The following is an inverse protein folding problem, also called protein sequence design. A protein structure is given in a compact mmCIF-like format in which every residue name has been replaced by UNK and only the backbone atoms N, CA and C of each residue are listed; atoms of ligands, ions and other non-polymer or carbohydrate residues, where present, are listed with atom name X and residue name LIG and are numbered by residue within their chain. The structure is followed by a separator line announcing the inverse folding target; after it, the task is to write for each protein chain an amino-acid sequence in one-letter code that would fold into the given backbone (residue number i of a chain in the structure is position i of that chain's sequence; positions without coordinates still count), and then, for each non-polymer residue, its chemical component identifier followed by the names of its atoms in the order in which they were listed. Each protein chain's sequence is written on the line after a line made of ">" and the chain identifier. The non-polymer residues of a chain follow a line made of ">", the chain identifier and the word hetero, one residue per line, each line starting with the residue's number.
data_IF_592300830208
#
_entry.id   IF_592300830208
#
_cell.length_a   1.000
_cell.length_b   1.000
_cell.length_c   1.000
_cell.angle_alpha   90.00
_cell.angle_beta   90.00
_cell.angle_gamma   90.00
#
_symmetry.space_group_name_H-M   'P 1'
#
loop_
_entity.id
_entity.type
_entity.pdbx_description
1 polymer ?
#
# COMPACT_ATOMS: atom_id res chain seq x y z
N UNK A 1 -4.24 10.91 9.12
CA UNK A 1 -2.95 10.58 9.15
C UNK A 1 -2.51 10.29 10.50
N UNK A 2 -1.85 9.37 10.86
CA UNK A 2 -1.99 8.73 12.42
C UNK A 2 -0.29 8.22 12.37
N UNK A 3 0.46 8.80 13.51
CA UNK A 3 1.02 8.10 13.77
C UNK A 3 1.45 6.74 14.67
N UNK A 4 1.70 5.49 14.11
CA UNK A 4 1.75 4.56 15.05
C UNK A 4 2.74 3.24 14.77
N UNK A 5 3.04 2.61 15.48
CA UNK A 5 4.54 1.64 15.45
C UNK A 5 5.31 2.51 14.85
N UNK A 6 5.51 3.88 15.19
CA UNK A 6 6.53 4.79 14.61
C UNK A 6 6.70 5.04 13.19
N UNK A 7 5.86 4.76 12.58
CA UNK A 7 5.19 5.23 10.91
C UNK A 7 4.24 5.41 10.95
N UNK A 8 4.26 7.02 9.60
CA UNK A 8 2.98 7.19 9.55
C UNK A 8 1.74 6.49 9.00
N UNK A 9 0.54 5.99 9.18
CA UNK A 9 -0.33 5.67 8.71
C UNK A 9 -1.61 6.72 7.91
N UNK A 10 -2.05 6.23 7.04
CA UNK A 10 -3.30 6.96 6.53
C UNK A 10 -4.06 6.10 6.00
N UNK A 11 -4.99 7.41 6.11
CA UNK A 11 -6.75 6.43 6.38
C UNK A 11 -7.84 7.83 5.51
N UNK A 12 -8.44 6.85 4.97
CA UNK A 12 -9.81 7.25 4.74
C UNK A 12 -10.36 7.43 5.64
N UNK A 13 -11.56 8.22 6.40
CA UNK A 13 -12.48 7.53 7.87
C UNK A 13 -11.51 7.08 8.89
N UNK A 14 -12.15 6.32 9.37
CA UNK A 14 -11.50 5.15 10.23
C UNK A 14 -10.74 4.49 9.27
N UNK A 15 -10.61 4.62 8.31
CA UNK A 15 -10.18 2.54 7.54
C UNK A 15 -8.91 2.98 7.28
N UNK A 16 -7.82 2.15 7.32
CA UNK A 16 -6.82 2.24 6.73
C UNK A 16 -6.33 2.08 5.04
N UNK A 17 -5.45 2.55 5.02
CA UNK A 17 -5.17 2.58 3.38
C UNK A 17 -3.75 2.26 3.44
N UNK A 18 -2.91 2.98 4.25
CA UNK A 18 -1.88 2.35 3.26
C UNK A 18 -0.72 3.20 4.71
N UNK A 19 0.44 2.79 4.55
CA UNK A 19 1.41 3.43 5.18
C UNK A 19 2.97 3.80 4.90
N UNK A 20 3.45 4.38 5.10
CA UNK A 20 5.00 4.52 4.75
C UNK A 20 5.91 3.29 5.86
N UNK A 21 6.49 3.08 5.30
CA UNK A 21 7.99 1.97 6.62
C UNK A 21 9.08 1.89 5.90
N UNK A 22 10.04 2.72 6.45
CA UNK A 22 11.57 2.72 6.16
C UNK A 22 12.04 1.35 6.48
N UNK A 23 12.57 0.62 5.37
CA UNK A 23 13.29 -0.67 6.06
C UNK A 23 14.63 -0.74 5.18
N UNK A 24 15.83 -0.85 5.47
CA UNK A 24 17.15 -1.07 4.80
C UNK A 24 17.13 0.61 4.25
N UNK A 25 17.21 0.26 2.70
CA UNK A 25 17.51 0.66 1.43
C UNK A 25 16.73 1.82 1.12
N UNK A 26 15.58 1.39 1.28
CA UNK A 26 14.51 1.72 0.61
C UNK A 26 13.06 2.61 1.61
N UNK A 27 12.06 2.58 1.01
CA UNK A 27 10.70 3.13 1.84
C UNK A 27 9.44 2.04 1.08
N UNK A 28 9.14 1.81 1.91
CA UNK A 28 7.93 0.99 1.79
C UNK A 28 6.48 1.41 1.84
N UNK A 29 5.80 1.65 0.80
CA UNK A 29 4.54 2.32 0.50
C UNK A 29 3.69 1.03 0.48
N UNK A 30 3.08 0.69 1.96
CA UNK A 30 2.29 -1.13 2.22
C UNK A 30 0.81 -0.50 1.96
N UNK A 31 0.10 -0.84 1.42
CA UNK A 31 -1.24 -0.93 1.03
C UNK A 31 -2.26 -2.43 2.11
N UNK A 32 -2.82 -1.87 2.46
CA UNK A 32 -4.01 -2.82 3.00
C UNK A 32 -4.85 -2.97 1.62
N UNK A 33 -6.04 -4.33 1.88
CA UNK A 33 -6.84 -4.95 1.18
C UNK A 33 -6.14 -5.26 -0.33
N UNK A 34 -5.09 -5.64 -0.17
CA UNK A 34 -3.88 -5.79 -1.42
C UNK A 34 -4.42 -7.05 -1.91
N UNK A 35 -5.17 -7.72 -1.35
CA UNK A 35 -6.29 -9.03 -1.44
C UNK A 35 -6.80 -8.90 -2.68
N UNK A 36 -7.53 -7.98 -2.50
CA UNK A 36 -8.61 -7.43 -3.44
C UNK A 36 -7.96 -6.56 -4.91
N UNK A 37 -6.80 -6.51 -4.79
CA UNK A 37 -6.29 -5.47 -6.15
C UNK A 37 -6.53 -6.61 -7.28
N UNK A 38 -6.21 -5.74 -8.66
CA UNK A 38 -6.16 -6.86 -9.80
C UNK A 38 -4.90 -7.20 -10.23
N UNK A 39 -4.86 -8.37 -10.54
CA UNK A 39 -4.26 -9.24 -10.75
C UNK A 39 -2.79 -8.24 -11.82
N UNK A 40 -3.19 -7.33 -12.44
CA UNK A 40 -2.47 -7.06 -13.24
C UNK A 40 -1.72 -5.83 -12.84
N UNK A 41 -1.47 -5.28 -11.09
CA UNK A 41 -0.99 -4.73 -10.36
C UNK A 41 0.24 -5.43 -10.00
N UNK A 42 -0.22 -6.72 -9.80
CA UNK A 42 1.07 -7.55 -9.02
C UNK A 42 2.24 -7.71 -9.47
N UNK A 43 2.44 -7.21 -10.81
CA UNK A 43 3.72 -7.16 -11.35
C UNK A 43 4.12 -6.07 -10.69
N UNK A 44 3.92 -4.90 -10.18
CA UNK A 44 4.17 -3.61 -9.32
C UNK A 44 4.82 -4.23 -8.07
N UNK A 45 4.00 -4.91 -7.60
CA UNK A 45 3.86 -5.52 -6.05
C UNK A 45 4.73 -6.50 -5.25
N UNK A 46 5.13 -6.07 -4.11
CA UNK A 46 5.55 -6.96 -3.70
C UNK A 46 5.11 -7.33 -2.18
N UNK A 47 4.52 -9.05 -2.34
CA UNK A 47 3.89 -9.68 -1.30
C UNK A 47 4.63 -9.94 0.16
N UNK A 48 5.58 -10.36 0.29
CA UNK A 48 6.71 -10.63 0.95
C UNK A 48 6.05 -11.30 2.41
N UNK A 49 6.06 -12.68 2.39
CA UNK A 49 5.44 -13.30 3.45
C UNK A 49 4.16 -12.76 4.05
N UNK A 50 3.73 -11.57 3.47
CA UNK A 50 2.31 -11.04 4.28
C UNK A 50 1.24 -11.62 3.42
N UNK A 51 0.09 -11.98 4.28
CA UNK A 51 -1.08 -12.48 3.54
C UNK A 51 -2.11 -11.32 2.73
N UNK A 52 -2.07 -9.96 3.71
CA UNK A 52 -3.00 -9.18 3.63
C UNK A 52 -2.81 -7.67 2.90
N UNK A 53 -0.95 -7.60 2.48
CA UNK A 53 -0.68 -6.59 2.68
C UNK A 53 0.27 -6.91 1.43
N UNK A 54 0.26 -5.50 0.17
CA UNK A 54 1.50 -6.15 -0.57
C UNK A 54 2.00 -4.26 -0.58
N UNK A 55 2.87 -4.19 -0.93
CA UNK A 55 3.79 -2.33 -1.38
C UNK A 55 4.14 -2.73 -2.74
N UNK A 56 4.41 -1.32 -2.65
CA UNK A 56 5.72 -0.57 -3.41
C UNK A 56 6.95 -0.09 -2.67
N UNK A 57 7.80 -0.20 -3.30
CA UNK A 57 9.25 0.12 -2.61
C UNK A 57 10.09 1.31 -3.75
N UNK A 58 10.60 1.80 -2.78
CA UNK A 58 11.44 3.44 -3.60
C UNK A 58 12.36 3.37 -2.88
N UNK A 59 13.47 4.23 -3.52
CA UNK A 59 14.77 3.95 -3.31
C UNK A 59 15.20 5.60 -3.29
N UNK A 60 14.38 6.33 -4.45
CA UNK A 60 14.54 7.39 -4.81
C UNK A 60 13.18 7.98 -5.89
N UNK A 61 13.05 9.23 -5.26
CA UNK A 61 11.82 10.11 -5.96
C UNK A 61 11.55 9.68 -7.14
N UNK A 62 12.15 9.46 -8.22
CA UNK A 62 12.31 9.29 -8.97
C UNK A 62 12.13 7.54 -10.24
N UNK A 63 11.89 7.04 -8.99
CA UNK A 63 11.57 5.47 -8.81
C UNK A 63 10.10 5.27 -9.09
N UNK A 64 9.29 6.76 -8.72
CA UNK A 64 8.06 6.82 -8.51
C UNK A 64 7.26 6.83 -9.71
N UNK A 65 6.52 5.92 -10.32
CA UNK A 65 5.67 6.18 -11.06
C UNK A 65 3.85 6.56 -10.37
N UNK A 66 3.92 7.43 -10.73
CA UNK A 66 2.89 8.35 -10.59
C UNK A 66 1.28 7.96 -10.77
N UNK A 67 1.55 7.15 -11.84
CA UNK A 67 0.05 6.81 -12.64
C UNK A 67 -0.43 5.15 -11.88
N UNK A 68 0.77 4.63 -11.77
CA UNK A 68 0.61 3.30 -11.08
C UNK A 68 0.64 3.12 -9.30
N UNK A 69 0.93 4.38 -8.93
CA UNK A 69 0.71 4.77 -7.60
C UNK A 69 -0.67 4.96 -6.89
N UNK A 70 -0.99 6.46 -7.99
CA UNK A 70 -2.45 6.58 -7.76
C UNK A 70 -3.55 5.38 -8.26
N UNK A 71 -3.60 5.00 -9.23
CA UNK A 71 -4.32 3.87 -9.51
C UNK A 71 -4.51 2.70 -8.39
N UNK A 72 -3.37 2.37 -7.44
CA UNK A 72 -3.39 1.65 -6.69
C UNK A 72 -4.01 2.13 -5.44
N UNK A 73 -4.19 3.55 -5.43
CA UNK A 73 -4.72 3.84 -4.43
C UNK A 73 -6.25 4.19 -4.64
N UNK A 74 -6.49 4.34 -5.22
CA UNK A 74 -7.86 4.14 -5.78
C UNK A 74 -8.68 2.94 -5.77
N UNK A 75 -7.99 2.14 -6.35
CA UNK A 75 -8.31 0.52 -5.94
C UNK A 75 -8.34 0.31 -4.74
N UNK A 76 -7.41 0.45 -3.86
CA UNK A 76 -7.81 0.34 -2.34
C UNK A 76 -8.79 1.16 -1.92
N UNK A 77 -8.87 2.15 -2.31
CA UNK A 77 -10.48 3.28 -1.60
C UNK A 77 -11.91 2.51 -2.16
N UNK A 78 -11.67 2.15 -3.19
CA UNK A 78 -12.76 1.42 -3.86
C UNK A 78 -13.30 -0.12 -2.92
N UNK A 79 -12.15 -0.52 -1.93
CA UNK A 79 -12.95 -2.05 -0.92
C UNK A 79 -12.60 -1.02 0.20
N UNK A 80 -12.70 0.01 0.69
CA UNK A 80 -12.89 0.52 1.98
C UNK A 80 -13.54 0.00 2.73
N UNK A 81 -15.23 -0.30 2.36
CA UNK A 81 -16.11 -1.04 2.95
C UNK A 81 -16.18 -2.57 3.08
N UNK A 82 -14.95 -3.67 2.70
CA UNK A 82 -14.80 -4.98 2.40
C UNK A 82 -13.83 -5.36 3.57
N UNK A 83 -13.89 -6.81 3.45
CA UNK A 83 -12.60 -7.48 4.38
C UNK A 83 -11.24 -7.58 4.20
N UNK A 84 -10.17 -7.17 4.79
CA UNK A 84 -8.51 -7.69 4.46
C UNK A 84 -8.68 -8.62 3.90
N UNK A 85 -9.59 -10.16 3.81
CA UNK A 85 -9.59 -11.18 3.81
C UNK A 85 -10.13 -11.40 2.37
N UNK A 86 -9.68 -11.96 1.09
CA UNK A 86 -10.81 -12.42 0.06
C UNK A 86 -11.46 -13.31 0.70
#
# INVERSE_FOLDING_TARGET
>A
MEYKWKIPCYYIGTRPICYLNQSRDYVDVAFWHSAHLSSNLDKYLVSEKRKVIKSLRYKILEDINDEIFIRILKEVESFKNKSFLK
#
